data_IF_645623531461
#
_entry.id   IF_645623531461
#
_cell.length_a   1.000
_cell.length_b   1.000
_cell.length_c   1.000
_cell.angle_alpha   90.00
_cell.angle_beta   90.00
_cell.angle_gamma   90.00
#
_symmetry.space_group_name_H-M   'P 1'
#
loop_
_entity.id
_entity.type
_entity.pdbx_description
1 polymer ?
#
# COMPACT_ATOMS: atom_id res chain seq x y z
N UNK A 1 11.79 10.01 11.03
CA UNK A 1 11.24 8.42 10.90
C UNK A 1 11.98 7.76 9.42
N UNK A 2 12.58 7.22 9.56
CA UNK A 2 13.70 6.12 8.40
C UNK A 2 12.76 6.23 7.28
N UNK A 3 13.22 6.13 6.01
CA UNK A 3 12.38 6.11 4.60
C UNK A 3 12.29 4.08 4.72
N UNK A 4 12.77 3.57 5.55
CA UNK A 4 12.46 1.90 5.63
C UNK A 4 11.29 2.04 6.96
N UNK A 5 11.45 2.59 7.74
CA UNK A 5 10.30 2.55 8.79
C UNK A 5 9.18 3.03 8.42
N UNK A 6 9.01 4.12 7.21
CA UNK A 6 7.89 4.75 6.59
C UNK A 6 7.59 3.50 5.50
N UNK A 7 7.65 3.10 4.68
CA UNK A 7 7.91 2.26 4.08
C UNK A 7 7.20 0.91 4.07
N UNK A 8 7.70 0.46 5.19
CA UNK A 8 7.24 -0.55 6.32
C UNK A 8 5.85 -0.11 6.54
N UNK A 9 5.29 0.84 7.42
CA UNK A 9 4.15 1.20 7.86
C UNK A 9 3.37 1.62 6.70
N UNK A 10 3.78 2.27 5.52
CA UNK A 10 2.82 1.94 4.49
C UNK A 10 2.55 0.84 4.00
N UNK A 11 2.97 0.06 3.78
CA UNK A 11 2.90 -1.16 3.10
C UNK A 11 2.34 -2.00 3.85
N UNK A 12 2.56 -2.00 5.39
CA UNK A 12 1.34 -2.25 6.26
C UNK A 12 0.28 -2.12 6.25
N UNK A 13 0.08 -0.89 5.95
CA UNK A 13 -1.33 -0.38 6.13
C UNK A 13 -1.60 -0.89 4.68
N UNK A 14 -1.27 -0.58 3.40
CA UNK A 14 -1.73 -0.97 2.15
C UNK A 14 -2.33 -2.84 2.19
N UNK A 15 -1.51 -3.55 2.69
CA UNK A 15 -1.94 -5.14 2.98
C UNK A 15 -2.83 -5.56 3.93
N UNK A 16 -3.23 -4.62 4.88
CA UNK A 16 -4.04 -4.79 6.31
C UNK A 16 -5.46 -4.27 5.94
N UNK A 17 -5.84 -3.34 4.82
CA UNK A 17 -6.80 -2.65 4.80
C UNK A 17 -7.29 -3.38 3.52
N UNK A 18 -6.31 -3.72 2.55
CA UNK A 18 -6.49 -4.35 1.10
C UNK A 18 -7.19 -5.92 1.35
N UNK A 19 -6.47 -6.18 2.20
CA UNK A 19 -6.67 -7.45 2.28
C UNK A 19 -7.90 -7.72 3.67
N UNK A 20 -7.71 -6.59 4.29
CA UNK A 20 -9.31 -6.69 4.85
C UNK A 20 -10.28 -6.45 4.38
N UNK A 21 -10.54 -5.51 3.38
CA UNK A 21 -11.74 -5.82 2.41
C UNK A 21 -11.93 -7.01 1.40
N UNK A 22 -10.78 -7.49 1.22
CA UNK A 22 -10.81 -8.75 0.31
C UNK A 22 -11.45 -10.04 1.25
N UNK A 23 -11.31 -10.12 2.77
CA UNK A 23 -11.63 -10.82 3.63
C UNK A 23 -13.34 -10.41 3.83
N UNK A 24 -13.41 -8.99 3.52
CA UNK A 24 -14.67 -9.07 4.43
C UNK A 24 -15.88 -9.35 2.87
N UNK A 25 -15.24 -9.12 2.31
CA UNK A 25 -16.13 -9.42 0.80
C UNK A 25 -16.07 -10.70 0.21
N UNK A 26 -15.17 -12.06 0.81
CA UNK A 26 -15.45 -13.77 0.15
C UNK A 26 -15.67 -14.47 1.51
N UNK A 27 -15.04 -13.60 2.50
CA UNK A 27 -14.83 -14.52 3.58
C UNK A 27 -16.75 -14.88 4.16
N UNK A 28 -17.71 -16.29 4.03
CA UNK A 28 -18.46 -16.39 4.88
C UNK A 28 -19.12 -15.51 5.90
N UNK A 29 -20.16 -14.91 6.67
CA UNK A 29 -20.85 -14.83 7.85
C UNK A 29 -19.86 -13.02 8.02
N UNK A 30 -19.48 -12.35 7.16
CA UNK A 30 -19.02 -11.14 7.40
C UNK A 30 -20.25 -10.21 6.61
N UNK A 31 -20.15 -8.90 7.25
CA UNK A 31 -20.89 -8.23 6.66
C UNK A 31 -20.62 -7.33 5.36
N UNK A 32 -19.69 -7.60 4.53
CA UNK A 32 -19.72 -7.71 3.23
C UNK A 32 -19.91 -8.33 2.33
N UNK A 33 -20.04 -10.04 2.75
CA UNK A 33 -19.97 -11.04 2.12
C UNK A 33 -20.98 -10.31 0.57
N UNK A 34 -20.24 -11.10 -0.34
CA UNK A 34 -21.04 -10.77 -1.95
C UNK A 34 -21.43 -10.03 -2.17
N UNK A 35 -20.49 -8.41 -1.26
CA UNK A 35 -20.11 -7.16 -1.73
C UNK A 35 -19.71 -6.90 -3.18
N UNK A 36 -19.03 -7.54 -4.03
CA UNK A 36 -18.54 -8.26 -5.25
C UNK A 36 -17.22 -7.19 -5.63
N UNK A 37 -16.76 -7.27 -6.97
CA UNK A 37 -15.48 -7.09 -7.47
C UNK A 37 -15.38 -5.41 -6.64
N UNK A 38 -16.24 -4.56 -6.95
CA UNK A 38 -16.58 -2.63 -6.53
C UNK A 38 -15.72 -2.54 -5.35
N UNK A 39 -16.42 -3.30 -4.26
CA UNK A 39 -15.99 -3.13 -3.13
C UNK A 39 -14.78 -3.39 -2.98
N UNK A 40 -14.39 -4.39 -3.08
CA UNK A 40 -12.80 -5.04 -2.97
C UNK A 40 -11.88 -3.80 -3.43
N UNK A 41 -12.21 -3.59 -4.96
CA UNK A 41 -11.03 -2.53 -5.77
C UNK A 41 -11.09 -1.24 -5.19
N UNK A 42 -12.41 -0.87 -5.06
CA UNK A 42 -12.47 0.48 -3.81
C UNK A 42 -11.89 0.22 -2.51
N UNK A 43 -11.89 -0.15 -2.09
CA UNK A 43 -10.62 -0.47 -0.63
C UNK A 43 -9.83 -0.35 -0.71
N UNK A 44 -9.18 -1.21 -1.81
CA UNK A 44 -7.75 -1.39 -2.16
C UNK A 44 -7.10 0.08 -2.62
N UNK A 45 -8.05 1.23 -3.53
CA UNK A 45 -7.63 2.11 -3.84
C UNK A 45 -7.46 2.87 -2.45
N UNK A 46 -8.38 2.79 -2.09
CA UNK A 46 -8.54 3.92 -0.45
C UNK A 46 -7.49 3.33 0.26
N UNK A 47 -6.92 1.91 0.96
CA UNK A 47 -5.76 1.70 1.59
C UNK A 47 -4.36 2.43 0.66
N UNK A 48 -4.55 2.51 -0.46
CA UNK A 48 -3.33 2.99 -1.06
C UNK A 48 -3.47 4.43 -0.98
N UNK A 49 -4.64 5.22 -1.19
CA UNK A 49 -4.73 6.98 -0.88
C UNK A 49 -4.29 7.00 0.49
N UNK A 50 -4.44 6.29 1.79
CA UNK A 50 -4.03 6.26 3.01
C UNK A 50 -3.16 6.00 3.34
N UNK A 51 -2.23 5.19 2.52
CA UNK A 51 -0.51 4.73 2.70
C UNK A 51 0.24 6.06 2.48
N UNK A 52 -0.24 6.47 0.90
CA UNK A 52 0.54 7.47 0.51
C UNK A 52 0.31 8.97 1.66
N UNK A 53 -0.78 9.17 2.06
CA UNK A 53 -1.14 10.10 2.84
C UNK A 53 -0.15 10.18 4.25
N UNK A 54 -0.19 8.88 4.60
CA UNK A 54 0.34 8.60 6.04
C UNK A 54 2.10 9.25 5.49
N UNK A 55 2.81 8.00 4.36
CA UNK A 55 4.36 8.49 4.25
C UNK A 55 4.81 8.82 3.21
N UNK A 56 3.80 9.97 2.41
CA UNK A 56 4.29 10.49 1.32
C UNK A 56 5.28 11.53 1.59
N UNK A 57 5.25 12.52 2.23
CA UNK A 57 5.85 13.30 2.87
C UNK A 57 7.67 12.80 3.21
N UNK A 58 7.38 11.51 3.42
CA UNK A 58 8.98 10.92 4.06
C UNK A 58 9.75 10.34 3.30
N UNK A 59 9.06 9.13 2.49
CA UNK A 59 9.64 8.15 1.73
C UNK A 59 9.36 8.14 -0.14
N UNK A 60 8.43 9.00 -0.34
CA UNK A 60 7.82 9.18 -1.73
C UNK A 60 6.97 8.14 -1.78
N UNK A 61 6.56 7.12 -0.43
CA UNK A 61 5.35 5.93 -0.65
C UNK A 61 4.84 5.14 -2.16
N UNK A 62 6.37 4.30 -2.01
CA UNK A 62 6.27 3.67 -2.95
C UNK A 62 5.44 2.64 -2.58
N UNK A 63 5.79 1.98 -1.43
CA UNK A 63 4.59 0.80 -0.98
C UNK A 63 5.37 -0.53 -1.96
N UNK A 64 5.90 -0.16 -2.76
CA UNK A 64 5.96 -1.69 -3.76
C UNK A 64 7.21 -1.67 -4.31
N UNK A 65 7.74 -2.71 -4.58
CA UNK A 65 9.64 -3.06 -4.98
C UNK A 65 9.24 -2.49 -6.43
N UNK A 66 8.61 -3.20 -6.97
CA UNK A 66 8.39 -2.45 -8.48
C UNK A 66 8.22 -0.80 -8.76
N UNK A 67 7.76 -0.18 -7.97
CA UNK A 67 8.23 1.17 -7.81
C UNK A 67 9.27 1.38 -7.51
N UNK A 68 9.96 1.02 -6.41
CA UNK A 68 11.11 1.57 -6.33
C UNK A 68 12.54 1.24 -7.16
N UNK A 69 12.19 -0.08 -7.57
CA UNK A 69 13.27 -0.20 -8.68
C UNK A 69 12.83 0.90 -10.20
N UNK A 70 11.39 1.19 -10.53
CA UNK A 70 11.22 1.72 -11.59
C UNK A 70 12.18 3.44 -11.26
N UNK A 71 11.86 3.74 -9.89
CA UNK A 71 12.27 5.12 -9.58
C UNK A 71 13.94 4.95 -9.77
N UNK A 72 14.50 4.14 -8.87
CA UNK A 72 15.86 3.61 -9.45
C UNK A 72 16.07 3.97 -10.63
N UNK A 73 15.59 3.03 -11.40
CA UNK A 73 16.16 2.91 -13.11
C UNK A 73 16.50 4.29 -13.70
N UNK A 74 15.05 5.04 -13.52
CA UNK A 74 14.89 6.26 -13.70
C UNK A 74 15.54 7.44 -13.47
N UNK A 75 16.51 7.28 -12.28
CA UNK A 75 17.14 7.85 -11.73
C UNK A 75 16.33 9.11 -10.78
N UNK A 76 15.18 8.67 -10.47
CA UNK A 76 14.70 9.20 -9.74
C UNK A 76 14.53 9.17 -8.02
N UNK A 77 15.40 8.50 -7.35
CA UNK A 77 16.24 7.91 -6.16
C UNK A 77 17.25 7.73 -6.19
N UNK A 78 18.25 7.81 -5.32
CA UNK A 78 19.37 7.38 -4.80
C UNK A 78 19.54 5.81 -4.53
N UNK A 79 20.69 5.36 -4.82
CA UNK A 79 20.81 3.97 -4.33
C UNK A 79 20.72 3.74 -2.83
N UNK A 80 21.13 4.85 -2.39
CA UNK A 80 21.26 4.59 -0.34
C UNK A 80 20.05 5.14 0.00
N UNK A 81 18.93 5.62 -0.65
CA UNK A 81 17.33 5.87 -0.23
C UNK A 81 16.48 4.63 -0.45
N UNK A 82 16.80 3.37 -1.21
CA UNK A 82 16.25 2.60 -0.95
C UNK A 82 15.85 1.88 -0.04
N UNK A 83 14.22 1.42 0.69
CA UNK A 83 14.67 0.93 2.12
C UNK A 83 14.54 -0.78 1.93
N UNK A 84 15.96 -0.48 1.73
CA UNK A 84 16.46 -2.35 2.09
C UNK A 84 16.82 -2.19 3.59
#
# INVERSE_FOLDING_TARGET
>A
MSIFLAEFFGTFLLILLGNGVTANAILPDTKGENGGWIVITAGWAFAVVFGITLIGSISGAHMNPAITLAFLLANKIALGNVPY
#
